data_IF_162612953749
#
_entry.id   IF_162612953749
#
_cell.length_a   1.000
_cell.length_b   1.000
_cell.length_c   1.000
_cell.angle_alpha   90.00
_cell.angle_beta   90.00
_cell.angle_gamma   90.00
#
_symmetry.space_group_name_H-M   'P 1'
#
loop_
_entity.id
_entity.type
_entity.pdbx_description
1 polymer ?
#
# COMPACT_ATOMS: atom_id res chain seq x y z
N UNK A 1 -43.19 13.09 24.84
CA UNK A 1 -43.23 11.93 25.96
C UNK A 1 -42.23 11.37 25.25
N UNK A 2 -41.43 9.87 26.16
CA UNK A 2 -40.51 9.44 25.97
C UNK A 2 -40.77 8.49 24.77
N UNK A 3 -39.70 7.38 23.66
CA UNK A 3 -38.36 7.80 23.68
C UNK A 3 -37.85 7.22 22.96
N UNK A 4 -36.81 6.78 22.37
CA UNK A 4 -35.06 6.44 23.08
C UNK A 4 -34.05 6.73 22.03
N UNK A 5 -32.73 6.62 22.79
CA UNK A 5 -31.56 6.12 22.10
C UNK A 5 -31.68 4.54 21.51
N UNK A 6 -31.05 4.45 20.49
CA UNK A 6 -30.62 3.27 20.28
C UNK A 6 -28.84 3.58 19.33
N UNK A 7 -27.98 3.03 20.17
CA UNK A 7 -26.81 3.39 19.53
C UNK A 7 -26.13 1.95 19.21
N UNK A 8 -26.02 1.54 17.66
CA UNK A 8 -25.23 0.17 17.17
C UNK A 8 -25.31 0.32 16.34
N UNK A 9 -24.06 0.58 15.06
CA UNK A 9 -23.98 0.39 13.74
C UNK A 9 -22.78 1.62 13.92
N UNK A 10 -21.26 1.04 13.49
CA UNK A 10 -20.58 2.09 13.01
C UNK A 10 -21.11 1.89 11.56
N UNK A 11 -21.10 3.12 10.93
CA UNK A 11 -21.17 3.89 10.00
C UNK A 11 -20.01 3.47 9.68
N UNK A 12 -20.29 2.37 8.42
CA UNK A 12 -18.80 1.75 7.24
C UNK A 12 -19.17 2.91 6.31
N UNK A 13 -18.63 4.00 6.55
CA UNK A 13 -18.40 4.85 5.40
C UNK A 13 -18.38 4.23 4.35
N UNK A 14 -19.49 4.55 3.13
CA UNK A 14 -19.29 4.12 1.93
C UNK A 14 -17.75 4.57 1.27
N UNK A 15 -16.94 3.63 1.57
CA UNK A 15 -15.89 3.61 0.30
C UNK A 15 -15.85 3.37 -0.92
N UNK A 16 -16.59 4.54 -1.31
CA UNK A 16 -16.62 4.77 -2.88
C UNK A 16 -15.96 3.50 -3.86
N UNK A 17 -16.63 2.86 -5.07
CA UNK A 17 -15.81 1.65 -5.13
C UNK A 17 -15.16 2.28 -6.00
N UNK A 18 -14.11 1.77 -6.04
CA UNK A 18 -12.40 2.10 -6.26
C UNK A 18 -12.28 3.78 -7.39
N UNK A 19 -12.48 4.81 -6.14
CA UNK A 19 -11.75 6.09 -7.04
C UNK A 19 -10.64 6.14 -7.63
N UNK A 20 -9.97 5.45 -9.05
CA UNK A 20 -8.87 5.01 -9.53
C UNK A 20 -8.47 6.57 -9.53
N UNK A 21 -7.26 6.71 -8.74
CA UNK A 21 -6.53 7.62 -8.49
C UNK A 21 -5.93 8.24 -10.00
N UNK A 22 -6.77 9.73 -10.14
CA UNK A 22 -5.95 10.56 -10.99
C UNK A 22 -4.14 10.08 -11.51
N UNK A 23 -3.84 9.93 -10.13
CA UNK A 23 -2.35 10.51 -9.68
C UNK A 23 -1.54 9.34 -9.67
N UNK A 24 -2.64 8.00 -9.89
CA UNK A 24 -1.61 6.44 -10.10
C UNK A 24 -2.31 5.96 -11.01
N UNK A 25 -2.14 5.23 -12.09
CA UNK A 25 -2.65 5.01 -13.48
C UNK A 25 -2.49 3.73 -13.25
N UNK A 26 -2.52 2.57 -13.64
CA UNK A 26 -2.19 0.56 -13.41
C UNK A 26 -1.31 0.83 -14.50
N UNK A 27 -0.14 0.06 -14.78
CA UNK A 27 0.60 -0.50 -15.48
C UNK A 27 0.09 -1.53 -16.17
N UNK A 28 0.18 -1.20 -17.80
CA UNK A 28 -0.47 -1.78 -18.74
C UNK A 28 0.01 -2.84 -19.84
N UNK A 29 1.38 -1.82 -20.12
CA UNK A 29 2.52 -2.31 -21.19
C UNK A 29 3.17 -3.60 -20.38
N UNK A 30 3.47 -4.67 -20.99
CA UNK A 30 4.06 -5.64 -20.10
C UNK A 30 5.47 -5.74 -19.73
N UNK A 31 6.27 -4.03 -20.62
CA UNK A 31 7.54 -3.75 -19.73
C UNK A 31 7.25 -2.87 -18.70
N UNK A 32 6.27 -2.63 -18.41
CA UNK A 32 5.52 -2.02 -16.77
C UNK A 32 5.35 -2.91 -15.92
N UNK A 33 4.51 -4.14 -16.43
CA UNK A 33 4.25 -5.21 -15.51
C UNK A 33 4.95 -5.70 -14.97
N UNK A 34 6.46 -6.28 -15.86
CA UNK A 34 7.43 -6.80 -15.67
C UNK A 34 8.64 -6.25 -14.28
N UNK A 35 8.40 -4.33 -14.13
CA UNK A 35 9.09 -3.82 -13.24
C UNK A 35 8.90 -4.07 -11.70
N UNK A 36 7.45 -4.04 -11.54
CA UNK A 36 7.68 -4.64 -10.00
C UNK A 36 7.86 -6.19 -9.90
N UNK A 37 8.56 -6.80 -9.21
CA UNK A 37 8.61 -8.40 -8.74
C UNK A 37 8.11 -8.86 -7.47
N UNK A 38 8.04 -10.48 -7.09
CA UNK A 38 7.01 -10.83 -6.62
C UNK A 38 6.21 -10.53 -5.98
N UNK A 39 5.31 -10.56 -7.10
CA UNK A 39 3.66 -10.08 -6.94
C UNK A 39 3.55 -8.79 -6.52
N UNK A 40 4.69 -7.92 -6.84
CA UNK A 40 4.35 -6.10 -6.60
C UNK A 40 3.39 -5.77 -7.42
N UNK A 41 2.30 -4.89 -7.35
CA UNK A 41 1.10 -3.78 -7.70
C UNK A 41 1.95 -2.82 -8.24
N UNK A 42 1.98 -2.97 -9.57
CA UNK A 42 2.88 -1.49 -10.39
C UNK A 42 1.75 -0.48 -10.87
N UNK A 43 1.75 0.84 -10.60
CA UNK A 43 1.38 1.80 -11.00
C UNK A 43 2.47 2.65 -11.74
N UNK A 44 2.11 3.55 -12.63
CA UNK A 44 2.51 4.80 -13.25
C UNK A 44 2.08 6.16 -12.73
N UNK A 45 3.31 6.97 -12.16
CA UNK A 45 3.06 8.58 -11.50
C UNK A 45 3.50 9.11 -12.75
N UNK A 46 2.58 10.20 -13.41
CA UNK A 46 3.03 11.32 -14.61
C UNK A 46 2.98 12.58 -13.75
N UNK A 47 4.30 12.77 -13.68
CA UNK A 47 4.81 14.14 -13.03
C UNK A 47 5.89 15.10 -14.44
N UNK A 48 5.73 16.60 -14.04
CA UNK A 48 6.42 17.09 -14.49
C UNK A 48 7.42 16.86 -14.71
N UNK A 49 8.18 16.21 -14.23
CA UNK A 49 9.78 15.51 -13.98
C UNK A 49 9.69 14.24 -15.18
N UNK A 50 8.53 13.87 -15.50
CA UNK A 50 8.48 12.57 -16.07
C UNK A 50 7.62 11.49 -15.56
N UNK A 51 7.83 10.52 -16.80
CA UNK A 51 6.60 8.95 -16.06
C UNK A 51 7.61 8.35 -15.30
N UNK A 52 7.18 7.86 -14.10
CA UNK A 52 7.48 6.91 -13.13
C UNK A 52 7.05 5.82 -13.05
N UNK A 53 7.68 4.62 -12.39
CA UNK A 53 7.18 3.77 -12.02
C UNK A 53 7.09 3.63 -10.33
N UNK A 54 5.94 2.92 -9.99
CA UNK A 54 5.99 2.64 -8.27
C UNK A 54 5.35 1.39 -8.09
N UNK A 55 5.73 0.79 -7.35
CA UNK A 55 5.39 -0.67 -6.98
C UNK A 55 5.12 -0.62 -5.13
N UNK A 56 3.63 -1.04 -5.19
CA UNK A 56 3.16 -1.87 -3.75
C UNK A 56 3.62 -3.25 -3.53
N UNK A 57 4.62 -3.20 -2.83
CA UNK A 57 5.35 -4.28 -2.62
C UNK A 57 4.48 -5.66 -1.94
N UNK A 58 4.31 -6.67 -1.97
CA UNK A 58 3.81 -7.82 -1.21
C UNK A 58 4.27 -7.86 0.17
N UNK A 59 4.10 -8.38 1.62
CA UNK A 59 4.50 -8.65 2.37
C UNK A 59 5.68 -9.12 2.42
N UNK A 60 6.43 -8.74 3.38
CA UNK A 60 8.15 -9.11 2.83
C UNK A 60 8.89 -8.84 2.69
N UNK A 61 8.47 -8.20 1.30
CA UNK A 61 9.16 -7.71 0.30
C UNK A 61 9.57 -5.96 0.09
N UNK A 62 10.66 -5.50 -0.38
CA UNK A 62 10.74 -4.15 -0.44
C UNK A 62 11.91 -3.78 -1.36
N UNK A 63 12.16 -2.44 -1.51
CA UNK A 63 13.34 -1.81 -2.48
C UNK A 63 12.25 -1.50 -3.79
N UNK A 64 13.13 -0.74 -4.54
CA UNK A 64 11.96 0.08 -5.64
C UNK A 64 11.14 -0.80 -6.47
N UNK A 65 11.78 -2.24 -6.90
CA UNK A 65 11.30 -3.12 -7.74
C UNK A 65 10.78 -4.30 -6.51
N UNK A 66 10.51 -4.36 -5.37
CA UNK A 66 10.38 -5.41 -4.30
C UNK A 66 10.97 -7.08 -4.62
N UNK A 67 12.45 -5.89 -5.19
CA UNK A 67 13.43 -7.64 -5.17
C UNK A 67 14.20 -7.98 -3.85
N UNK A 68 14.10 -7.08 -2.88
CA UNK A 68 14.44 -7.42 -1.19
C UNK A 68 13.69 -7.71 -0.81
N UNK A 69 13.85 -8.96 -0.25
CA UNK A 69 13.31 -9.38 0.62
C UNK A 69 13.37 -9.63 2.15
N UNK A 70 13.04 -8.92 3.50
CA UNK A 70 13.48 -9.25 4.97
C UNK A 70 12.56 -9.80 5.33
N UNK A 71 12.72 -11.18 5.64
CA UNK A 71 12.29 -12.01 6.50
C UNK A 71 11.83 -11.06 7.84
N UNK A 72 10.26 -11.92 7.85
CA UNK A 72 9.51 -11.32 9.61
C UNK A 72 10.58 -12.46 10.40
N UNK A 73 11.64 -12.17 10.75
CA UNK A 73 12.33 -12.45 12.37
C UNK A 73 11.84 -12.08 13.45
N UNK A 74 10.99 -11.51 13.29
CA UNK A 74 10.04 -10.79 14.01
C UNK A 74 10.56 -9.29 14.50
N UNK A 75 9.26 -8.38 14.46
CA UNK A 75 9.37 -7.09 15.07
C UNK A 75 9.34 -7.09 16.53
N UNK A 76 10.67 -7.55 17.13
CA UNK A 76 10.79 -7.99 18.16
C UNK A 76 11.99 -7.21 18.82
N UNK A 77 11.50 -5.91 19.69
CA UNK A 77 12.55 -5.33 20.26
C UNK A 77 13.30 -4.24 19.99
N UNK A 78 12.92 -3.60 19.23
CA UNK A 78 13.78 -1.71 19.11
C UNK A 78 12.98 -1.28 20.22
N UNK A 79 13.32 -2.35 21.23
CA UNK A 79 13.20 -1.44 23.12
C UNK A 79 14.51 -0.68 23.07
N UNK A 80 14.28 0.79 23.65
CA UNK A 80 16.39 1.26 23.44
C UNK A 80 16.85 1.07 24.55
N UNK A 81 16.35 0.10 25.45
CA UNK A 81 16.45 -0.39 26.87
C UNK A 81 18.24 -1.26 26.98
N UNK A 82 18.27 -1.71 26.13
CA UNK A 82 19.52 -2.33 25.92
C UNK A 82 20.72 -1.49 26.23
N UNK A 83 21.16 -1.10 27.48
CA UNK A 83 22.30 -0.29 27.63
C UNK A 83 23.25 -0.89 27.50
N UNK A 84 24.70 -0.69 27.12
CA UNK A 84 26.10 -1.25 27.28
C UNK A 84 26.61 0.28 27.75
#
# INVERSE_FOLDING_TARGET
MKSSLSLSGAAVAPTLPGLRSEVFKPCVEDKDLAFCLNDGECSIIETRAGVHRHCRCKEGYHGLRCDQFVPKTDAILSDPTCRL
#
